data_IF_853305711635
#
_entry.id   IF_853305711635
#
_cell.length_a   1.000
_cell.length_b   1.000
_cell.length_c   1.000
_cell.angle_alpha   90.00
_cell.angle_beta   90.00
_cell.angle_gamma   90.00
#
_symmetry.space_group_name_H-M   'P 1'
#
loop_
_entity.id
_entity.type
_entity.pdbx_description
1 polymer ?
#
# COMPACT_ATOMS: atom_id res chain seq x y z
N UNK A 1 13.34 26.07 -13.87
CA UNK A 1 11.92 25.99 -14.11
C UNK A 1 11.29 25.60 -13.13
N UNK A 2 9.74 26.48 -12.39
CA UNK A 2 9.47 25.95 -10.96
C UNK A 2 9.32 24.64 -10.73
N UNK A 3 9.74 23.80 -9.80
CA UNK A 3 9.67 22.66 -9.33
C UNK A 3 8.23 21.67 -9.78
N UNK A 4 7.93 20.81 -10.30
CA UNK A 4 6.92 20.00 -10.92
C UNK A 4 6.45 19.39 -9.32
N UNK A 5 5.33 20.11 -8.96
CA UNK A 5 4.84 18.95 -7.84
C UNK A 5 4.71 17.77 -8.10
N UNK A 6 5.25 16.98 -7.37
CA UNK A 6 5.87 15.55 -7.88
C UNK A 6 3.91 14.98 -7.08
N UNK A 7 3.51 14.27 -8.04
CA UNK A 7 2.06 13.93 -7.48
C UNK A 7 2.38 12.62 -7.12
N UNK A 8 0.93 11.52 -6.41
CA UNK A 8 1.32 10.07 -5.96
C UNK A 8 2.45 9.39 -6.16
N UNK A 9 3.17 9.12 -5.47
CA UNK A 9 4.12 7.54 -5.72
C UNK A 9 3.65 6.27 -5.25
N UNK A 10 3.48 5.41 -6.12
CA UNK A 10 3.47 4.50 -5.51
C UNK A 10 4.52 3.75 -5.77
N UNK A 11 4.39 2.60 -4.58
CA UNK A 11 5.41 1.91 -4.59
C UNK A 11 4.91 0.30 -4.97
N UNK A 12 5.82 -0.41 -5.57
CA UNK A 12 5.22 -1.85 -5.98
C UNK A 12 6.33 -2.36 -5.23
N UNK A 13 6.13 -4.21 -5.74
CA UNK A 13 7.04 -5.08 -5.44
C UNK A 13 8.27 -5.69 -7.24
N UNK A 14 7.69 -5.26 -7.99
CA UNK A 14 8.15 -6.32 -9.32
C UNK A 14 6.88 -7.26 -9.70
N UNK A 15 5.70 -7.65 -9.49
CA UNK A 15 4.61 -8.44 -10.14
C UNK A 15 4.44 -8.28 -11.05
N UNK A 16 4.29 -9.32 -11.83
CA UNK A 16 3.81 -9.49 -13.26
C UNK A 16 2.75 -8.36 -13.58
N UNK A 17 1.61 -8.64 -12.68
CA UNK A 17 0.47 -7.74 -12.07
C UNK A 17 0.57 -6.11 -12.62
N UNK A 18 1.56 -5.79 -12.01
CA UNK A 18 2.07 -4.26 -12.68
C UNK A 18 2.90 -3.93 -13.43
N UNK A 19 2.95 -4.53 -14.59
CA UNK A 19 3.93 -4.43 -15.99
C UNK A 19 2.82 -4.64 -16.78
N UNK A 20 3.32 -4.17 -17.96
CA UNK A 20 2.40 -4.36 -19.34
C UNK A 20 2.28 -3.40 -20.10
N UNK A 21 1.23 -3.35 -21.20
CA UNK A 21 0.62 -2.60 -21.94
C UNK A 21 -0.08 -1.56 -21.09
N UNK A 22 -1.24 -2.19 -20.31
CA UNK A 22 -1.99 -1.44 -19.51
C UNK A 22 -1.43 -0.18 -18.52
N UNK A 23 -0.51 -0.67 -18.10
CA UNK A 23 0.47 -0.23 -16.97
C UNK A 23 0.31 1.16 -17.68
N UNK A 24 1.63 0.92 -18.30
CA UNK A 24 2.29 2.04 -19.35
C UNK A 24 1.00 2.67 -20.01
N UNK A 25 -0.15 2.96 -20.18
CA UNK A 25 -0.82 3.19 -20.92
C UNK A 25 -1.65 4.41 -20.01
N UNK A 26 -1.78 3.54 -18.67
CA UNK A 26 -2.00 4.35 -17.70
C UNK A 26 -0.98 5.55 -17.03
N UNK A 27 0.57 5.15 -16.92
CA UNK A 27 1.55 6.70 -16.88
C UNK A 27 1.84 7.33 -17.86
N UNK A 28 1.02 7.10 -18.79
CA UNK A 28 1.31 7.94 -20.08
C UNK A 28 0.18 8.92 -19.88
N UNK A 29 -1.70 8.50 -19.48
CA UNK A 29 -2.47 9.36 -19.26
C UNK A 29 -2.79 9.98 -17.87
N UNK A 30 -1.76 9.81 -17.04
CA UNK A 30 -1.81 10.67 -15.59
C UNK A 30 -0.06 10.60 -15.44
N UNK A 31 0.21 11.54 -16.12
CA UNK A 31 1.84 12.22 -15.83
C UNK A 31 2.04 12.35 -14.52
N UNK A 32 1.19 12.49 -13.32
CA UNK A 32 1.59 12.81 -11.71
C UNK A 32 1.59 11.75 -11.13
N UNK A 33 1.11 10.60 -11.53
CA UNK A 33 1.43 9.34 -11.25
C UNK A 33 2.81 9.06 -11.42
N UNK A 34 3.82 8.63 -10.50
CA UNK A 34 4.62 8.27 -10.46
C UNK A 34 5.25 7.06 -9.82
N UNK A 35 5.78 6.00 -10.20
CA UNK A 35 5.78 4.25 -10.15
C UNK A 35 7.27 3.99 -9.57
N UNK A 36 7.69 3.87 -8.41
CA UNK A 36 8.95 3.55 -7.86
C UNK A 36 9.17 1.91 -7.65
N UNK A 37 9.84 1.19 -8.13
CA UNK A 37 9.97 0.22 -8.07
C UNK A 37 10.70 -0.65 -6.69
N UNK A 38 10.23 -1.22 -5.83
CA UNK A 38 11.34 -1.67 -4.75
C UNK A 38 12.12 -2.59 -5.98
N UNK A 39 13.18 -3.43 -5.00
CA UNK A 39 14.40 -3.86 -5.34
C UNK A 39 13.42 -5.12 -4.99
N UNK A 40 13.77 -6.46 -6.09
CA UNK A 40 13.26 -7.58 -6.24
C UNK A 40 13.48 -8.42 -5.05
N UNK A 41 12.50 -9.45 -4.29
CA UNK A 41 12.69 -10.09 -3.44
C UNK A 41 12.67 -9.20 -1.56
N UNK A 42 12.13 -7.69 -2.02
CA UNK A 42 12.42 -6.83 -0.19
C UNK A 42 10.97 -6.71 0.13
N UNK A 43 10.70 -7.70 0.31
CA UNK A 43 9.27 -7.51 1.31
C UNK A 43 9.41 -6.26 2.48
N UNK A 44 10.44 -7.11 3.13
CA UNK A 44 10.71 -5.87 4.38
C UNK A 44 10.50 -4.28 4.01
N UNK A 45 11.21 -3.91 2.59
CA UNK A 45 10.71 -2.69 2.10
C UNK A 45 9.36 -2.28 2.24
N UNK A 46 8.87 -3.15 2.11
CA UNK A 46 7.48 -2.19 1.63
C UNK A 46 6.16 -2.36 2.65
N UNK A 47 5.55 -1.40 2.83
CA UNK A 47 4.82 -0.82 3.78
C UNK A 47 3.31 -1.77 4.30
N UNK A 48 3.13 -2.09 2.99
CA UNK A 48 1.74 -3.03 2.45
C UNK A 48 2.21 -4.49 3.68
N UNK A 49 3.11 -5.02 3.71
CA UNK A 49 3.75 -6.46 3.90
C UNK A 49 3.37 -6.06 5.84
N UNK A 50 3.93 -5.05 6.12
CA UNK A 50 3.05 -4.65 7.07
C UNK A 50 1.96 -4.07 8.14
N UNK A 51 1.34 -3.86 7.03
CA UNK A 51 -0.40 -3.80 7.36
C UNK A 51 -1.02 -5.21 6.97
N UNK A 52 -0.32 -6.07 6.18
CA UNK A 52 -0.87 -7.29 5.67
C UNK A 52 -0.64 -8.25 7.29
N UNK A 53 0.84 -8.21 7.76
CA UNK A 53 1.10 -8.85 9.03
C UNK A 53 0.15 -8.62 10.60
N UNK A 54 0.08 -7.08 10.28
CA UNK A 54 -0.83 -6.89 11.68
C UNK A 54 -2.61 -7.31 11.50
N UNK A 55 -3.06 -7.02 10.17
CA UNK A 55 -4.33 -8.02 9.64
C UNK A 55 -4.23 -9.38 10.01
N UNK A 56 -3.30 -9.69 9.73
CA UNK A 56 -3.65 -11.42 9.42
C UNK A 56 -2.85 -12.16 11.10
N UNK A 57 -1.76 -11.53 11.51
CA UNK A 57 -1.51 -11.96 12.91
C UNK A 57 -2.08 -11.01 13.99
N UNK A 58 -2.32 -9.80 13.60
CA UNK A 58 -3.24 -9.34 15.08
C UNK A 58 -4.70 -9.24 15.04
N UNK A 59 -5.11 -8.73 14.24
CA UNK A 59 -6.57 -8.55 14.20
C UNK A 59 -7.15 -9.94 13.69
N UNK A 60 -7.00 -10.61 12.86
CA UNK A 60 -7.73 -12.49 12.57
C UNK A 60 -6.84 -13.27 12.99
N UNK A 61 -6.16 -13.26 14.09
CA UNK A 61 -5.54 -14.50 14.61
C UNK A 61 -6.65 -15.59 15.01
N UNK A 62 -6.77 -16.43 14.37
CA UNK A 62 -7.73 -17.68 14.57
C UNK A 62 -8.75 -17.56 14.42
N UNK A 63 -9.38 -16.30 13.50
CA UNK A 63 -10.08 -16.29 12.88
C UNK A 63 -10.99 -16.80 11.73
N UNK A 64 -11.47 -18.03 11.84
CA UNK A 64 -12.07 -18.91 10.93
C UNK A 64 -13.40 -18.27 10.34
N UNK A 65 -13.33 -18.31 8.68
CA UNK A 65 -14.45 -17.68 8.11
C UNK A 65 -15.15 -18.90 7.70
N UNK A 66 -16.37 -18.53 7.47
CA UNK A 66 -17.64 -19.73 6.94
C UNK A 66 -17.26 -19.60 5.47
N UNK A 67 -17.26 -18.52 4.68
CA UNK A 67 -17.03 -18.57 3.57
C UNK A 67 -16.14 -17.47 2.99
N UNK A 68 -15.88 -17.21 1.32
CA UNK A 68 -14.65 -15.99 0.73
C UNK A 68 -15.66 -15.06 1.30
N UNK A 69 -17.17 -14.30 1.00
CA UNK A 69 -17.67 -13.35 1.60
C UNK A 69 -17.43 -12.65 2.87
N UNK A 70 -17.47 -13.90 3.89
CA UNK A 70 -17.47 -13.24 5.34
C UNK A 70 -16.24 -12.85 5.68
N UNK A 71 -14.95 -13.80 5.03
CA UNK A 71 -13.80 -13.03 5.26
C UNK A 71 -13.74 -11.43 4.18
N UNK A 72 -14.26 -11.55 3.25
CA UNK A 72 -14.03 -10.01 2.84
C UNK A 72 -14.38 -8.79 3.35
N UNK A 73 -15.70 -9.83 4.09
CA UNK A 73 -16.64 -8.34 4.76
C UNK A 73 -15.55 -8.14 5.45
N UNK A 74 -15.05 -9.48 6.66
CA UNK A 74 -14.16 -8.88 7.94
C UNK A 74 -13.15 -8.11 7.56
N UNK A 75 -12.33 -8.84 6.56
CA UNK A 75 -11.15 -7.75 6.13
C UNK A 75 -11.21 -6.68 6.12
N UNK A 76 -12.51 -6.13 5.02
CA UNK A 76 -12.70 -4.48 4.60
C UNK A 76 -13.23 -4.14 5.82
N UNK A 77 -13.72 -4.37 7.28
CA UNK A 77 -13.81 -3.55 8.06
C UNK A 77 -12.87 -3.77 8.64
N UNK A 78 -11.39 -4.63 9.09
CA UNK A 78 -10.58 -4.07 9.81
C UNK A 78 -9.63 -3.02 9.11
N UNK A 79 -9.41 -2.98 7.57
CA UNK A 79 -8.61 -2.16 6.61
C UNK A 79 -9.46 -0.83 7.04
N UNK A 80 -11.00 -0.71 7.08
CA UNK A 80 -10.99 0.66 6.97
C UNK A 80 -11.27 1.14 8.59
N UNK A 81 -10.80 -0.05 9.73
CA UNK A 81 -10.28 0.41 10.95
C UNK A 81 -8.95 0.84 11.28
N UNK A 82 -7.99 0.68 10.80
CA UNK A 82 -6.48 0.77 10.75
C UNK A 82 -6.51 2.04 9.91
N UNK A 83 -7.46 2.15 8.39
CA UNK A 83 -7.44 3.64 7.86
C UNK A 83 -7.69 4.68 8.53
N UNK A 84 -8.42 4.24 9.61
CA UNK A 84 -8.90 5.61 10.56
C UNK A 84 -7.61 5.72 11.60
N UNK A 85 -6.81 5.18 12.11
CA UNK A 85 -5.60 4.80 12.62
C UNK A 85 -4.46 5.76 12.00
N UNK A 86 -4.48 7.08 12.10
CA UNK A 86 -2.69 7.77 11.48
C UNK A 86 -1.94 7.18 12.30
N UNK A 87 -1.96 7.18 13.33
CA UNK A 87 -0.61 6.65 14.40
C UNK A 87 -0.02 5.19 13.64
N UNK A 88 -1.14 4.48 13.94
CA UNK A 88 -0.84 2.84 13.39
C UNK A 88 -0.35 2.82 12.40
N UNK A 89 -0.91 3.59 11.07
CA UNK A 89 -0.26 3.73 9.63
C UNK A 89 0.90 4.36 9.80
N UNK A 90 1.24 5.25 10.37
CA UNK A 90 2.58 5.81 10.46
C UNK A 90 3.84 4.88 11.42
N UNK A 91 3.46 4.19 12.17
CA UNK A 91 4.07 2.91 13.23
C UNK A 91 4.21 1.78 12.36
N UNK A 92 3.53 1.33 11.40
CA UNK A 92 3.52 -0.06 10.10
C UNK A 92 4.36 0.57 9.50
N UNK A 93 4.02 1.91 9.05
CA UNK A 93 5.19 2.22 7.77
C UNK A 93 6.17 2.22 8.18
N UNK A 94 6.89 2.70 9.41
CA UNK A 94 8.24 2.50 9.96
C UNK A 94 8.85 1.36 9.62
N UNK A 95 8.13 0.60 9.73
CA UNK A 95 8.29 -1.31 9.22
C UNK A 95 9.58 -1.39 8.25
N UNK A 96 8.95 -0.64 7.23
CA UNK A 96 9.15 -0.83 6.23
C UNK A 96 10.89 0.00 5.56
N UNK A 97 11.35 0.54 6.99
CA UNK A 97 12.52 1.78 6.59
C UNK A 97 12.68 2.67 6.04
N UNK A 98 11.16 2.67 5.00
CA UNK A 98 11.00 3.83 4.41
C UNK A 98 10.90 5.54 4.75
N UNK A 99 10.82 6.57 4.45
CA UNK A 99 11.10 7.54 5.12
C UNK A 99 9.17 7.87 5.04
N UNK A 100 7.99 7.89 5.98
CA UNK A 100 7.01 7.80 6.02
C UNK A 100 6.81 9.74 4.55
N UNK A 101 5.56 9.35 3.90
CA UNK A 101 4.91 10.08 2.81
C UNK A 101 4.79 11.55 3.82
N UNK A 102 5.26 12.40 3.31
CA UNK A 102 4.95 13.81 3.92
C UNK A 102 3.08 13.81 3.20
N UNK A 103 2.24 14.56 4.24
CA UNK A 103 0.92 14.52 4.05
C UNK A 103 0.52 15.22 2.83
N UNK A 104 1.61 15.77 2.65
CA UNK A 104 0.84 16.83 1.46
C UNK A 104 0.51 16.61 -0.24
N UNK A 105 -0.62 15.79 0.32
CA UNK A 105 -1.27 14.87 -1.07
C UNK A 105 -2.56 14.88 -1.13
N UNK A 106 -3.49 16.50 -0.81
CA UNK A 106 -4.42 16.71 -1.16
C UNK A 106 -4.81 17.53 -1.22
N UNK A 107 -4.60 18.66 -2.12
CA UNK A 107 -5.26 19.64 -1.85
C UNK A 107 -5.49 19.89 -3.53
#
# INVERSE_FOLDING_TARGET
>A
MPGRRRGPEGQWDGGSHHKGPLIRDLLRRYPRLHLERLPGYAPDLNPVEWIWSYLKHGLLAHFVPRHARHLDQIVRGHLAEIARRPLLIKSLWEGSRLPVPDRKLAT
#
